data_IF_936273146607
#
_entry.id   IF_936273146607
#
_cell.length_a   1.000
_cell.length_b   1.000
_cell.length_c   1.000
_cell.angle_alpha   90.00
_cell.angle_beta   90.00
_cell.angle_gamma   90.00
#
_symmetry.space_group_name_H-M   'P 1'
#
loop_
_entity.id
_entity.type
_entity.pdbx_description
1 polymer ?
#
# COMPACT_ATOMS: atom_id res chain seq x y z
N UNK A 1 -8.97 4.10 -15.15
CA UNK A 1 -9.77 3.02 -13.91
C UNK A 1 -10.94 2.47 -13.80
N UNK A 2 -11.85 3.43 -13.93
CA UNK A 2 -13.32 2.81 -14.14
C UNK A 2 -13.37 1.78 -15.06
N UNK A 3 -12.85 1.63 -16.36
CA UNK A 3 -13.36 0.84 -17.79
C UNK A 3 -12.31 -0.62 -17.40
N UNK A 4 -11.08 -0.56 -16.60
CA UNK A 4 -10.90 -1.43 -16.05
C UNK A 4 -11.23 -2.77 -15.04
N UNK A 5 -12.08 -1.87 -14.12
CA UNK A 5 -12.17 -2.44 -12.93
C UNK A 5 -13.44 -2.88 -13.36
N UNK A 6 -14.34 -2.29 -14.50
CA UNK A 6 -15.31 -2.90 -14.75
C UNK A 6 -15.44 -4.45 -15.94
N UNK A 7 -14.08 -4.72 -16.15
CA UNK A 7 -14.13 -6.27 -16.65
C UNK A 7 -14.23 -7.17 -15.88
N UNK A 8 -14.10 -6.37 -14.08
CA UNK A 8 -14.55 -7.61 -13.04
C UNK A 8 -15.94 -7.31 -13.22
N UNK A 9 -16.88 -9.06 -12.81
CA UNK A 9 -18.08 -8.58 -12.30
C UNK A 9 -18.49 -7.77 -11.36
N UNK A 10 -19.17 -7.10 -11.42
CA UNK A 10 -19.27 -6.40 -9.73
C UNK A 10 -19.73 -7.47 -7.95
N UNK A 11 -19.69 -8.72 -8.28
CA UNK A 11 -20.41 -9.33 -7.19
C UNK A 11 -18.63 -9.92 -7.02
N UNK A 12 -17.59 -10.06 -7.99
CA UNK A 12 -16.70 -10.15 -7.62
C UNK A 12 -15.90 -9.19 -6.62
N UNK A 13 -15.89 -8.02 -7.23
CA UNK A 13 -15.42 -6.73 -6.84
C UNK A 13 -16.13 -6.71 -5.44
N UNK A 14 -17.54 -6.84 -4.70
CA UNK A 14 -17.65 -6.49 -3.76
C UNK A 14 -17.29 -7.46 -2.79
N UNK A 15 -16.90 -8.82 -3.44
CA UNK A 15 -16.47 -9.82 -2.09
C UNK A 15 -15.02 -9.44 -1.44
N UNK A 16 -13.89 -8.68 -2.42
CA UNK A 16 -13.21 -8.24 -1.80
C UNK A 16 -13.64 -7.12 -1.20
N UNK A 17 -14.09 -6.96 -0.59
CA UNK A 17 -14.18 -5.81 0.54
C UNK A 17 -15.28 -6.49 1.62
N UNK A 18 -15.78 -7.96 1.57
CA UNK A 18 -16.36 -8.66 2.19
C UNK A 18 -15.04 -9.28 3.30
N UNK A 19 -13.67 -9.54 2.86
CA UNK A 19 -13.01 -10.25 2.79
C UNK A 19 -12.86 -10.03 4.50
N UNK A 20 -12.55 -11.02 5.54
CA UNK A 20 -12.43 -11.13 7.12
C UNK A 20 -11.20 -11.34 7.04
N UNK A 21 -9.80 -11.21 6.79
CA UNK A 21 -8.33 -11.74 6.77
C UNK A 21 -7.74 -11.07 7.55
N UNK A 22 -6.82 -11.33 8.81
CA UNK A 22 -6.17 -10.62 9.74
C UNK A 22 -5.08 -10.87 8.80
N UNK A 23 -4.24 -10.19 8.77
CA UNK A 23 -2.44 -10.16 8.15
C UNK A 23 -1.91 -9.83 9.01
N UNK A 24 -2.05 -9.01 9.85
CA UNK A 24 -1.25 -8.62 11.27
C UNK A 24 -0.35 -10.04 11.33
N UNK A 25 -0.43 -11.01 11.96
CA UNK A 25 0.60 -12.11 12.02
C UNK A 25 1.59 -12.21 10.92
N UNK A 26 1.09 -12.38 9.79
CA UNK A 26 2.13 -12.10 8.06
C UNK A 26 2.93 -11.15 8.28
N UNK A 27 2.94 -9.75 8.34
CA UNK A 27 3.41 -8.43 8.40
C UNK A 27 4.60 -8.59 9.55
N UNK A 28 3.97 -9.38 11.06
CA UNK A 28 4.76 -9.75 12.16
C UNK A 28 6.00 -10.59 11.60
N UNK A 29 6.19 -11.64 10.75
CA UNK A 29 6.76 -12.61 10.39
C UNK A 29 7.43 -12.59 9.23
N UNK A 30 7.32 -11.14 8.68
CA UNK A 30 8.28 -10.46 7.95
C UNK A 30 9.55 -10.50 8.05
N UNK A 31 10.52 -10.70 7.76
CA UNK A 31 11.91 -10.80 7.98
C UNK A 31 12.82 -9.26 6.72
N UNK A 32 11.85 -9.40 5.64
CA UNK A 32 13.10 -8.59 4.83
C UNK A 32 12.79 -7.18 5.37
N UNK A 33 13.09 -6.13 4.81
CA UNK A 33 13.45 -5.02 4.53
C UNK A 33 11.71 -4.93 3.85
N UNK A 34 10.66 -3.99 4.81
CA UNK A 34 9.45 -3.25 4.33
C UNK A 34 9.22 -1.88 3.92
N UNK A 35 8.91 -1.64 2.91
CA UNK A 35 8.39 -0.23 2.52
C UNK A 35 6.84 0.03 2.35
N UNK A 36 6.17 1.01 3.31
CA UNK A 36 4.81 1.10 2.45
C UNK A 36 4.46 2.51 2.90
N UNK A 37 3.80 2.68 1.27
CA UNK A 37 3.26 4.16 1.01
C UNK A 37 2.23 4.13 1.41
N UNK A 38 1.37 4.90 1.50
CA UNK A 38 -0.07 5.16 1.97
C UNK A 38 -0.33 7.11 1.38
N UNK A 39 -1.75 6.91 0.84
CA UNK A 39 -2.16 8.29 0.23
C UNK A 39 -2.58 8.62 1.75
N UNK A 40 -2.31 10.35 2.05
CA UNK A 40 -2.76 10.62 3.48
C UNK A 40 -4.60 11.08 3.05
N UNK A 41 -4.77 11.29 2.02
CA UNK A 41 -5.86 11.14 1.58
C UNK A 41 -6.90 10.20 1.10
N UNK A 42 -6.62 8.62 0.97
CA UNK A 42 -6.73 7.64 0.44
C UNK A 42 -8.55 7.41 1.41
N UNK A 43 -9.48 7.49 1.04
CA UNK A 43 -10.91 7.16 0.73
C UNK A 43 -11.25 5.94 0.60
N UNK A 44 -10.64 4.95 0.31
CA UNK A 44 -10.91 3.92 0.45
C UNK A 44 -10.50 2.74 1.53
N UNK A 45 -8.82 3.07 2.06
CA UNK A 45 -8.23 2.34 2.78
C UNK A 45 -8.20 3.47 3.58
N UNK A 46 -7.87 3.47 5.24
CA UNK A 46 -7.69 4.61 6.12
C UNK A 46 -6.29 4.51 5.93
N UNK A 47 -5.90 5.96 6.41
CA UNK A 47 -4.21 6.16 6.10
C UNK A 47 -3.54 5.00 7.09
N UNK A 48 -3.83 4.73 8.54
CA UNK A 48 -4.14 4.43 9.82
C UNK A 48 -3.41 2.82 9.39
N UNK A 49 -4.03 2.19 8.63
CA UNK A 49 -3.99 0.69 8.08
C UNK A 49 -2.33 0.75 7.53
N UNK A 50 -1.80 1.58 6.53
CA UNK A 50 -0.35 1.77 5.88
C UNK A 50 0.29 1.72 6.95
N UNK A 51 0.17 2.77 8.31
CA UNK A 51 1.07 3.11 9.64
C UNK A 51 1.48 1.67 10.21
N UNK A 52 0.07 1.11 10.77
CA UNK A 52 0.09 -0.30 11.36
C UNK A 52 0.83 -1.38 10.74
N UNK A 53 0.67 -1.61 9.25
CA UNK A 53 1.16 -2.60 8.68
C UNK A 53 3.26 -2.55 8.49
N UNK A 54 3.36 -1.57 8.49
CA UNK A 54 4.42 -1.18 8.47
C UNK A 54 5.42 -0.97 10.01
N UNK A 55 4.65 -0.46 10.64
CA UNK A 55 5.43 -1.04 12.27
C UNK A 55 4.95 -2.15 12.71
N UNK A 56 4.11 -2.97 12.33
CA UNK A 56 3.88 -4.60 12.59
C UNK A 56 5.33 -4.95 11.60
N UNK A 57 5.92 -5.03 10.88
CA UNK A 57 6.92 -5.70 10.39
C UNK A 57 8.46 -5.41 10.91
N UNK A 58 9.51 -6.23 10.96
CA UNK A 58 10.53 -6.22 11.59
C UNK A 58 11.66 -5.27 11.35
N UNK A 59 10.92 -4.66 9.76
CA UNK A 59 12.30 -4.02 9.11
C UNK A 59 11.18 -3.04 8.25
N UNK A 60 10.12 -2.62 9.08
CA UNK A 60 8.70 -1.75 7.87
C UNK A 60 9.66 -0.27 8.30
N UNK A 61 9.32 0.29 7.18
CA UNK A 61 9.43 1.46 7.03
C UNK A 61 7.71 2.61 6.32
N UNK A 62 7.51 3.28 6.91
CA UNK A 62 6.25 4.04 6.98
C UNK A 62 6.36 5.45 5.48
N UNK A 63 6.18 5.39 4.60
CA UNK A 63 6.22 6.49 3.40
C UNK A 63 4.95 7.12 3.59
N UNK A 64 4.00 8.31 4.35
CA UNK A 64 2.88 9.02 3.68
C UNK A 64 3.24 9.47 2.65
N UNK A 65 2.42 9.70 2.04
CA UNK A 65 2.39 11.03 1.01
C UNK A 65 0.77 12.10 1.04
N UNK A 66 1.66 13.55 1.47
CA UNK A 66 0.76 14.29 1.67
C UNK A 66 -0.13 14.66 0.17
N UNK A 67 -1.86 14.93 0.17
CA UNK A 67 -2.43 15.13 -0.65
C UNK A 67 -2.90 14.55 -1.97
N UNK A 68 -2.47 12.74 -1.48
CA UNK A 68 -2.48 11.66 -1.94
C UNK A 68 -3.50 10.71 -1.91
N UNK A 69 -4.34 10.33 -2.92
CA UNK A 69 -5.62 9.11 -2.47
C UNK A 69 -4.99 8.32 -2.27
N UNK A 70 -5.96 7.00 -2.87
CA UNK A 70 -5.84 5.69 -2.82
C UNK A 70 -4.61 5.16 -3.64
N UNK A 71 -4.36 5.81 -4.43
CA UNK A 71 -3.72 5.29 -5.99
C UNK A 71 -2.16 6.20 -5.87
N UNK A 72 -1.21 6.04 -5.25
CA UNK A 72 -0.09 6.77 -5.20
C UNK A 72 1.06 6.96 -6.60
N UNK A 73 1.17 5.91 -6.98
CA UNK A 73 1.71 5.37 -8.31
C UNK A 73 1.21 5.90 -9.20
N UNK A 74 -0.52 5.83 -9.58
CA UNK A 74 -1.06 6.41 -10.75
C UNK A 74 -1.12 8.31 -10.14
N UNK A 75 -1.11 8.44 -9.00
CA UNK A 75 -1.65 10.33 -9.01
C UNK A 75 -0.24 11.08 -8.59
N UNK A 76 0.76 10.22 -8.65
CA UNK A 76 2.22 10.79 -8.56
C UNK A 76 3.04 10.11 -9.16
N UNK A 77 3.31 9.72 -10.07
CA UNK A 77 3.85 8.31 -10.65
C UNK A 77 5.94 8.78 -10.56
N UNK A 78 5.60 9.67 -10.98
CA UNK A 78 7.16 10.17 -10.64
C UNK A 78 8.15 9.95 -9.51
N UNK A 79 7.42 10.59 -8.57
CA UNK A 79 7.62 10.76 -7.36
C UNK A 79 7.33 9.13 -6.47
N UNK A 80 6.81 8.73 -6.68
CA UNK A 80 6.05 7.17 -6.62
C UNK A 80 7.77 6.36 -7.04
N UNK A 81 7.94 6.71 -8.45
CA UNK A 81 8.91 5.45 -8.89
C UNK A 81 10.35 5.70 -8.23
N UNK A 82 10.71 7.22 -8.03
CA UNK A 82 11.73 7.71 -7.43
C UNK A 82 11.99 6.86 -5.71
N UNK A 83 10.90 7.27 -4.86
CA UNK A 83 10.88 6.79 -3.52
C UNK A 83 10.86 4.84 -3.80
N UNK A 84 10.56 3.81 -4.59
CA UNK A 84 10.98 2.93 -4.74
C UNK A 84 11.90 2.33 -5.18
N UNK A 85 12.72 3.16 -6.35
CA UNK A 85 14.06 2.73 -6.45
C UNK A 85 14.97 2.96 -5.11
N UNK A 86 15.01 4.38 -4.66
CA UNK A 86 15.70 4.47 -3.53
C UNK A 86 15.37 3.74 -2.19
N UNK A 87 14.71 3.19 -2.32
CA UNK A 87 14.46 2.14 -1.52
C UNK A 87 15.19 0.60 -1.61
N UNK A 88 15.04 0.89 -3.03
CA UNK A 88 15.72 -0.62 -3.58
C UNK A 88 17.36 -0.53 -3.54
N UNK A 89 17.55 0.27 -4.33
CA UNK A 89 19.03 0.58 -3.89
C UNK A 89 19.44 0.83 -2.45
N UNK A 90 19.01 1.17 -1.39
CA UNK A 90 19.21 0.87 -0.11
C UNK A 90 18.87 -0.31 0.19
N UNK A 91 18.55 -1.30 -0.15
CA UNK A 91 18.56 -2.64 0.32
C UNK A 91 19.85 -3.31 -0.84
N UNK A 92 20.66 -3.08 -1.47
CA UNK A 92 21.12 -4.01 -2.69
C UNK A 92 22.67 -3.43 -1.27
N UNK A 93 22.57 -2.52 -1.17
CA UNK A 93 24.13 -2.04 -0.67
C UNK A 93 24.24 -2.85 0.41
#
# INVERSE_FOLDING_TARGET
MVGANMLCPAHVRRALFAADVDLRPVYRAMRCPGLVIHGDSDTVVTPEVGRVAADLMAQGRHLPYPGVGHAPFLEQPDRFASHLAAFTDGIRA
#
